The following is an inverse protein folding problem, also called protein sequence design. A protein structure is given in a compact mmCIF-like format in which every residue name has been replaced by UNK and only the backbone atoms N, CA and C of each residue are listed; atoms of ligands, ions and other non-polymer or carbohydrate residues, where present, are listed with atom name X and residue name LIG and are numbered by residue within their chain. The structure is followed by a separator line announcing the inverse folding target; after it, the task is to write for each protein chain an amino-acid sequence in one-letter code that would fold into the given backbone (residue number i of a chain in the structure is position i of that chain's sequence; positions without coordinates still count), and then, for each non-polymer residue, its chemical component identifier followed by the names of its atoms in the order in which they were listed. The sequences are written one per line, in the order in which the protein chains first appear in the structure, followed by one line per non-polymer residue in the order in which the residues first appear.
data_IF_551836539773
#
_entry.id   IF_551836539773
#
_cell.length_a   1.000
_cell.length_b   1.000
_cell.length_c   1.000
_cell.angle_alpha   90.00
_cell.angle_beta   90.00
_cell.angle_gamma   90.00
#
_symmetry.space_group_name_H-M   'P 1'
#
loop_
_entity.id
_entity.type
_entity.pdbx_description
1 polymer ?
#
# COMPACT_ATOMS: atom_id res chain seq x y z
N UNK A 1 -22.40 -17.97 -36.71
CA UNK A 1 -22.39 -17.71 -35.58
C UNK A 1 -22.03 -15.99 -34.99
N UNK A 2 -23.13 -15.48 -34.01
CA UNK A 2 -23.35 -14.17 -33.53
C UNK A 2 -22.32 -14.47 -32.62
N UNK A 3 -21.37 -13.12 -31.51
CA UNK A 3 -21.06 -12.76 -30.94
C UNK A 3 -21.16 -13.58 -29.65
N UNK A 4 -22.35 -13.49 -28.92
CA UNK A 4 -23.50 -14.03 -28.02
C UNK A 4 -23.27 -15.45 -28.04
N UNK A 5 -23.01 -16.29 -29.31
CA UNK A 5 -22.85 -17.80 -29.18
C UNK A 5 -21.57 -17.76 -29.18
N UNK A 6 -20.46 -17.41 -29.45
CA UNK A 6 -19.03 -17.73 -29.41
C UNK A 6 -18.69 -17.46 -28.29
N UNK A 7 -19.64 -16.33 -27.50
CA UNK A 7 -19.29 -16.45 -25.64
C UNK A 7 -19.86 -17.32 -25.05
N UNK A 8 -21.05 -18.19 -25.11
CA UNK A 8 -21.63 -19.07 -24.44
C UNK A 8 -20.87 -20.57 -24.73
N UNK A 9 -20.30 -20.73 -26.16
CA UNK A 9 -19.62 -21.28 -26.18
C UNK A 9 -18.23 -21.28 -25.50
N UNK A 10 -17.40 -20.58 -25.49
CA UNK A 10 -16.45 -20.46 -24.81
C UNK A 10 -16.43 -20.53 -23.48
N UNK A 11 -17.73 -19.81 -22.83
CA UNK A 11 -18.14 -20.01 -21.23
C UNK A 11 -18.47 -21.74 -20.64
N UNK A 12 -18.97 -22.39 -21.89
CA UNK A 12 -19.41 -24.09 -21.64
C UNK A 12 -17.84 -24.58 -22.02
N UNK A 13 -16.72 -24.40 -22.66
CA UNK A 13 -15.74 -24.82 -22.66
C UNK A 13 -14.66 -24.87 -21.74
N UNK A 14 -14.96 -23.35 -21.04
CA UNK A 14 -14.09 -23.34 -19.62
C UNK A 14 -14.56 -23.34 -18.79
N UNK A 15 -15.77 -24.00 -18.33
CA UNK A 15 -16.38 -24.52 -16.91
C UNK A 15 -15.22 -25.88 -16.46
N UNK A 16 -14.78 -26.69 -17.01
CA UNK A 16 -13.90 -27.76 -16.95
C UNK A 16 -12.01 -27.21 -16.73
N UNK A 17 -12.12 -25.52 -16.64
CA UNK A 17 -10.45 -25.01 -16.28
C UNK A 17 -10.94 -23.77 -15.58
N UNK A 18 -11.60 -24.06 -14.80
CA UNK A 18 -11.71 -22.64 -14.20
C UNK A 18 -11.11 -21.99 -12.72
N UNK A 19 -9.42 -22.07 -12.73
CA UNK A 19 -8.64 -21.53 -12.23
C UNK A 19 -7.99 -20.41 -13.09
N UNK A 20 -7.64 -21.05 -14.55
CA UNK A 20 -6.79 -20.34 -15.39
C UNK A 20 -7.51 -19.22 -16.09
N UNK A 21 -8.96 -19.37 -16.30
CA UNK A 21 -10.19 -18.17 -16.10
C UNK A 21 -10.43 -17.38 -15.86
N UNK A 22 -10.18 -17.79 -14.09
CA UNK A 22 -10.30 -16.50 -13.03
C UNK A 22 -9.33 -15.99 -13.46
N UNK A 23 -7.88 -16.34 -13.35
CA UNK A 23 -6.68 -16.00 -13.22
C UNK A 23 -6.62 -14.59 -14.54
N UNK A 24 -7.01 -15.69 -15.60
CA UNK A 24 -7.17 -13.91 -16.61
C UNK A 24 -8.36 -13.13 -17.08
N UNK A 25 -9.11 -13.28 -15.85
CA UNK A 25 -10.11 -12.58 -15.56
C UNK A 25 -9.73 -11.69 -15.05
N UNK A 26 -8.92 -11.63 -13.86
CA UNK A 26 -8.41 -10.97 -12.77
C UNK A 26 -7.54 -10.18 -13.66
N UNK A 27 -6.85 -10.46 -14.11
CA UNK A 27 -5.57 -10.26 -15.22
C UNK A 27 -6.05 -8.90 -15.77
N UNK A 28 -7.55 -9.14 -16.74
CA UNK A 28 -7.64 -7.92 -17.64
C UNK A 28 -8.80 -7.71 -16.92
N UNK A 29 -9.11 -7.52 -15.49
CA UNK A 29 -9.73 -6.57 -14.64
C UNK A 29 -8.88 -5.72 -13.93
N UNK A 30 -7.34 -6.24 -13.62
CA UNK A 30 -6.54 -5.77 -13.03
C UNK A 30 -5.79 -5.00 -14.21
N UNK A 31 -5.90 -4.67 -15.61
CA UNK A 31 -5.21 -3.62 -16.74
C UNK A 31 -6.82 -2.69 -17.31
N UNK A 32 -7.43 -3.33 -16.76
CA UNK A 32 -8.94 -2.06 -16.61
C UNK A 32 -9.03 -1.17 -15.20
N UNK A 33 -8.08 -1.49 -13.90
CA UNK A 33 -8.00 -0.64 -13.10
C UNK A 33 -7.38 1.01 -13.58
N UNK A 34 -7.75 1.97 -12.89
CA UNK A 34 -7.41 3.64 -12.78
C UNK A 34 -6.26 3.41 -12.56
N UNK A 35 -6.07 3.12 -11.62
CA UNK A 35 -4.64 2.86 -10.53
C UNK A 35 -3.46 1.73 -10.80
N UNK A 36 -2.71 1.68 -10.45
CA UNK A 36 -1.65 0.35 -10.22
C UNK A 36 -1.75 0.20 -8.95
N UNK A 37 -1.79 1.08 -8.19
CA UNK A 37 -1.61 0.84 -6.53
C UNK A 37 -1.16 2.30 -5.54
N UNK A 38 -1.72 2.52 -4.23
CA UNK A 38 -2.33 3.44 -2.94
C UNK A 38 -1.52 3.08 -2.03
N UNK A 39 -0.74 4.15 -1.34
CA UNK A 39 -0.10 4.08 -0.62
C UNK A 39 -0.60 5.11 0.72
N UNK A 40 -0.38 5.12 1.77
CA UNK A 40 -0.91 5.78 2.92
C UNK A 40 0.38 6.46 3.42
N UNK A 41 0.89 8.04 3.80
CA UNK A 41 1.92 8.34 4.60
C UNK A 41 1.23 8.56 6.45
N UNK A 42 2.42 7.91 7.40
CA UNK A 42 1.83 8.44 8.62
C UNK A 42 3.13 9.51 9.32
N UNK A 43 3.11 10.48 9.45
CA UNK A 43 4.25 11.34 10.24
C UNK A 43 4.19 10.46 11.74
N UNK A 44 5.29 9.59 11.93
CA UNK A 44 5.48 9.26 12.82
C UNK A 44 5.14 10.37 14.73
N UNK A 45 5.84 11.21 14.64
CA UNK A 45 4.75 12.53 15.44
C UNK A 45 3.60 12.55 15.53
N UNK A 46 2.78 11.98 14.85
CA UNK A 46 1.46 12.05 14.77
C UNK A 46 0.58 10.51 14.61
N UNK A 47 1.53 9.45 14.64
CA UNK A 47 1.42 8.37 14.67
C UNK A 47 0.00 8.21 15.68
N UNK A 48 -0.84 7.47 15.14
CA UNK A 48 -2.40 7.06 16.10
C UNK A 48 -1.66 5.75 16.68
N UNK A 49 -1.85 6.25 18.35
CA UNK A 49 -2.01 4.89 18.97
C UNK A 49 -2.59 3.49 19.03
N UNK A 50 -3.57 3.81 17.93
CA UNK A 50 -4.28 2.22 16.94
C UNK A 50 -3.00 1.19 16.46
N UNK A 51 -1.79 2.11 15.84
CA UNK A 51 -1.11 1.57 14.72
C UNK A 51 0.23 1.28 15.52
N UNK A 52 0.15 1.46 17.04
CA UNK A 52 1.50 0.85 17.31
C UNK A 52 2.16 -0.26 17.37
N UNK A 53 0.99 -1.42 17.95
CA UNK A 53 1.08 -3.26 17.63
C UNK A 53 0.93 -3.71 16.19
N UNK A 54 0.74 -2.40 14.90
CA UNK A 54 0.83 -2.75 13.50
C UNK A 54 2.38 -3.91 13.32
N UNK A 55 2.19 -4.88 12.47
CA UNK A 55 3.80 -5.02 12.24
C UNK A 55 4.20 -4.43 11.31
N UNK A 56 5.70 -3.95 11.05
CA UNK A 56 6.31 -3.08 10.41
C UNK A 56 7.87 -3.89 9.99
N UNK A 57 7.92 -3.34 8.91
CA UNK A 57 9.58 -3.98 8.42
C UNK A 57 10.13 -2.29 8.27
N UNK A 58 11.15 -2.16 9.43
CA UNK A 58 12.10 -1.10 9.43
C UNK A 58 13.08 -1.03 7.64
N UNK A 59 12.86 0.12 7.40
CA UNK A 59 13.98 0.14 5.95
C UNK A 59 15.31 -0.14 5.73
N UNK A 60 16.07 -0.06 7.27
CA UNK A 60 17.22 -1.26 6.75
C UNK A 60 16.79 -2.35 6.29
N UNK A 61 15.74 -3.15 7.45
CA UNK A 61 15.72 -4.48 7.03
C UNK A 61 15.48 -4.81 5.48
N UNK A 62 14.47 -3.52 5.11
CA UNK A 62 14.22 -3.55 3.52
C UNK A 62 15.15 -3.93 2.73
N UNK A 63 16.43 -2.48 3.16
CA UNK A 63 17.53 -2.17 2.18
C UNK A 63 17.95 -3.42 2.85
N UNK A 64 18.83 -3.96 3.86
CA UNK A 64 19.38 -5.55 3.91
C UNK A 64 19.00 -6.78 3.65
N UNK A 65 17.51 -6.85 2.91
CA UNK A 65 16.98 -7.90 2.37
C UNK A 65 16.72 -8.52 3.59
N UNK A 66 16.36 -8.49 4.24
CA UNK A 66 15.81 -9.59 5.47
C UNK A 66 14.38 -9.36 5.41
N UNK A 67 14.06 -10.66 5.01
CA UNK A 67 12.69 -10.85 4.26
C UNK A 67 11.83 -11.25 5.87
N UNK A 68 11.96 -11.34 6.79
CA UNK A 68 11.59 -12.28 7.78
C UNK A 68 11.56 -10.70 9.22
N UNK A 69 12.08 -9.76 9.39
CA UNK A 69 11.95 -8.62 10.49
C UNK A 69 11.68 -7.69 10.46
N UNK A 70 10.46 -8.46 10.58
CA UNK A 70 8.81 -7.70 11.20
C UNK A 70 9.33 -7.72 12.68
N UNK A 71 8.89 -6.15 13.07
CA UNK A 71 8.39 -5.81 14.51
C UNK A 71 7.77 -5.14 14.49
N UNK A 72 7.02 -4.67 15.95
CA UNK A 72 5.70 -3.87 16.07
C UNK A 72 6.36 -2.56 16.07
N UNK A 73 5.60 -1.53 15.62
CA UNK A 73 5.69 -0.08 15.24
C UNK A 73 6.10 0.71 16.39
N UNK A 74 5.64 0.20 17.63
CA UNK A 74 6.34 0.67 18.79
C UNK A 74 8.07 0.58 18.76
N UNK A 75 8.03 -0.93 18.84
CA UNK A 75 9.55 -1.09 18.91
C UNK A 75 10.23 -0.28 17.58
N UNK A 76 9.70 -0.21 16.44
CA UNK A 76 10.47 0.76 15.63
C UNK A 76 10.63 1.69 16.35
N UNK A 77 9.63 2.53 16.67
CA UNK A 77 9.81 3.76 17.31
C UNK A 77 10.69 4.68 18.40
N UNK A 78 10.81 3.46 19.18
CA UNK A 78 11.98 3.19 20.19
C UNK A 78 13.32 3.12 19.98
N UNK A 79 13.59 2.40 18.68
CA UNK A 79 14.72 2.64 18.04
C UNK A 79 15.05 3.41 17.40
N UNK A 80 13.66 4.74 16.81
CA UNK A 80 13.91 6.01 16.77
C UNK A 80 14.42 6.91 17.58
N UNK A 81 13.89 7.17 18.46
CA UNK A 81 14.64 7.75 19.58
C UNK A 81 15.77 7.94 20.69
N UNK A 82 16.35 6.58 20.06
CA UNK A 82 17.63 5.98 20.21
C UNK A 82 19.14 6.38 19.33
N UNK A 83 18.49 6.82 17.90
CA UNK A 83 18.85 7.08 17.17
C UNK A 83 19.96 8.78 17.22
N UNK A 84 21.05 8.84 17.38
CA UNK A 84 21.91 10.19 17.34
C UNK A 84 21.87 11.03 16.35
N UNK A 85 20.94 11.81 15.71
CA UNK A 85 20.18 12.32 14.22
C UNK A 85 21.79 13.11 14.58
N UNK A 86 22.28 13.64 14.96
CA UNK A 86 23.91 14.40 14.89
C UNK A 86 24.87 13.22 14.43
N UNK A 87 25.25 12.24 14.97
CA UNK A 87 25.95 11.35 14.38
C UNK A 87 25.54 10.77 12.81
N UNK A 88 24.78 10.83 13.03
CA UNK A 88 24.02 9.80 11.37
C UNK A 88 23.17 10.99 10.77
N UNK A 89 23.52 11.79 10.01
CA UNK A 89 22.27 12.27 9.61
C UNK A 89 21.74 12.42 8.31
N UNK A 90 22.09 11.39 7.82
CA UNK A 90 21.03 10.94 6.58
C UNK A 90 20.63 9.50 6.82
N UNK A 91 20.41 9.72 8.15
CA UNK A 91 19.54 7.98 8.73
C UNK A 91 18.03 8.24 8.65
N UNK A 92 17.76 8.10 7.21
CA UNK A 92 16.37 8.59 6.98
C UNK A 92 15.37 6.82 7.55
N UNK A 93 15.30 6.91 8.88
CA UNK A 93 14.63 5.69 9.46
C UNK A 93 12.96 5.86 9.28
N UNK A 94 12.62 5.19 8.05
CA UNK A 94 10.91 4.85 7.52
C UNK A 94 11.00 3.95 8.00
N UNK A 95 9.27 3.09 7.72
CA UNK A 95 9.00 1.48 7.58
C UNK A 95 8.05 1.68 7.07
N UNK A 96 7.68 0.48 6.38
CA UNK A 96 6.51 0.11 6.10
C UNK A 96 5.93 -0.91 6.57
N UNK A 97 4.31 -0.29 6.91
CA UNK A 97 3.44 -1.54 7.41
C UNK A 97 2.49 -1.86 6.18
N UNK A 98 1.54 -3.04 6.58
CA UNK A 98 0.87 -3.49 6.11
C UNK A 98 -0.66 -3.58 6.81
N UNK A 99 -2.11 -3.04 5.99
CA UNK A 99 -2.93 -3.35 6.63
C UNK A 99 -4.26 -4.40 6.07
N UNK A 100 -4.56 -5.13 6.63
CA UNK A 100 -5.64 -5.94 5.80
C UNK A 100 -7.12 -4.90 4.97
N UNK A 101 -7.35 -5.12 3.82
CA UNK A 101 -8.47 -4.67 2.89
C UNK A 101 -9.42 -4.89 3.83
N UNK A 102 -9.84 -5.45 4.75
CA UNK A 102 -11.29 -5.99 5.18
C UNK A 102 -10.86 -5.41 6.70
N UNK A 103 -9.60 -5.20 7.17
CA UNK A 103 -9.68 -4.36 8.67
C UNK A 103 -10.62 -3.26 8.77
N UNK A 104 -11.80 -2.77 8.96
CA UNK A 104 -11.55 -1.63 9.66
C UNK A 104 -11.66 -0.85 10.51
N UNK A 105 -10.91 -1.28 11.34
CA UNK A 105 -10.57 -0.53 12.86
C UNK A 105 -9.85 0.39 12.85
N UNK A 106 -9.17 0.67 11.53
CA UNK A 106 -7.84 1.81 11.27
C UNK A 106 -9.24 2.94 10.44
N UNK A 107 -9.72 2.83 9.76
CA UNK A 107 -10.23 3.42 9.00
C UNK A 107 -10.36 4.74 9.30
N UNK A 108 -10.49 5.39 10.79
CA UNK A 108 -10.65 6.68 11.31
C UNK A 108 -9.08 7.26 11.51
N UNK A 109 -8.00 6.76 11.28
CA UNK A 109 -6.75 7.22 11.38
C UNK A 109 -6.20 8.19 10.22
N UNK A 110 -5.57 8.96 10.85
CA UNK A 110 -5.42 10.40 9.93
C UNK A 110 -3.73 9.95 9.22
N UNK A 111 -3.84 10.42 7.99
CA UNK A 111 -2.83 10.39 7.11
C UNK A 111 -2.28 11.87 7.13
N UNK A 112 -0.74 11.60 6.64
CA UNK A 112 -0.11 12.90 6.36
C UNK A 112 -0.56 12.97 4.87
N UNK A 113 -0.60 12.47 4.03
CA UNK A 113 -0.70 12.16 2.65
C UNK A 113 -1.22 10.70 2.16
N UNK A 114 -1.69 10.46 0.86
CA UNK A 114 -1.72 9.31 0.17
C UNK A 114 -1.09 9.56 -1.44
N UNK A 115 -0.45 8.76 -1.65
CA UNK A 115 0.04 8.28 -2.73
C UNK A 115 -0.88 7.53 -3.61
N UNK A 116 -1.24 8.14 -5.14
CA UNK A 116 -1.56 7.41 -6.00
C UNK A 116 -1.16 7.40 -6.70
N UNK A 117 -0.28 5.95 -7.36
CA UNK A 117 0.27 5.47 -8.50
C UNK A 117 -0.01 5.39 -9.64
N UNK A 118 -0.38 6.16 -11.33
CA UNK A 118 -1.00 5.50 -11.87
C UNK A 118 -0.53 4.52 -12.97
N UNK A 119 -1.29 4.04 -13.95
CA UNK A 119 -0.58 3.23 -15.07
C UNK A 119 0.40 3.64 -15.86
N UNK A 120 0.79 4.78 -16.10
CA UNK A 120 2.32 5.25 -16.52
C UNK A 120 3.26 5.89 -15.69
N UNK A 121 3.05 4.61 -14.71
CA UNK A 121 3.77 5.35 -13.56
C UNK A 121 3.95 6.37 -12.86
N UNK A 122 2.88 7.71 -13.56
CA UNK A 122 3.32 9.13 -12.52
C UNK A 122 2.56 8.91 -10.61
N UNK A 123 2.98 9.47 -10.09
CA UNK A 123 2.33 9.98 -9.00
C UNK A 123 1.36 11.05 -8.92
N UNK A 124 0.48 10.77 -8.33
CA UNK A 124 -0.30 12.30 -7.64
C UNK A 124 -0.45 12.06 -6.05
N UNK A 125 -0.02 12.95 -5.43
CA UNK A 125 -0.04 12.77 -4.04
C UNK A 125 -1.24 13.81 -3.44
N UNK A 126 -2.19 13.55 -2.42
CA UNK A 126 -3.15 13.83 -1.80
C UNK A 126 -2.71 14.81 -0.04
N UNK A 127 -2.99 15.37 -0.21
CA UNK A 127 -2.62 16.34 1.55
C UNK A 127 -3.57 15.84 2.13
N UNK A 128 -3.06 14.92 3.36
CA UNK A 128 -4.30 14.61 4.42
C UNK A 128 -4.72 13.11 4.15
N UNK A 129 -6.00 13.34 4.51
CA UNK A 129 -7.22 12.02 4.31
C UNK A 129 -6.96 11.09 5.68
N UNK A 130 -7.70 9.76 5.28
CA UNK A 130 -7.32 8.63 6.64
C UNK A 130 -7.80 7.73 5.43
N UNK A 131 -6.83 6.55 6.75
CA UNK A 131 -7.11 5.25 6.27
C UNK A 131 -8.50 4.53 5.19
N UNK A 132 -9.51 5.32 5.70
CA UNK A 132 -11.08 4.95 5.08
C UNK A 132 -10.86 5.83 3.43
N UNK A 133 -10.29 7.18 3.26
CA UNK A 133 -10.10 7.80 1.76
C UNK A 133 -8.92 6.47 1.06
N UNK A 134 -7.83 6.38 2.03
CA UNK A 134 -6.82 5.78 1.28
C UNK A 134 -7.52 4.01 0.88
N UNK A 135 -8.26 3.41 1.40
CA UNK A 135 -9.41 2.45 0.85
C UNK A 135 -9.87 2.55 -0.48
N UNK A 136 -10.77 3.79 -0.07
CA UNK A 136 -11.58 3.63 -1.48
C UNK A 136 -10.85 3.95 -2.53
N UNK A 137 -9.39 4.81 -2.43
CA UNK A 137 -8.61 4.66 -3.49
C UNK A 137 -8.09 3.12 -3.97
N UNK A 138 -7.28 2.29 -3.00
CA UNK A 138 -6.86 1.24 -3.35
C UNK A 138 -7.70 0.41 -3.96
N UNK A 139 -9.43 0.00 -3.62
CA UNK A 139 -10.36 -0.88 -4.28
C UNK A 139 -10.69 0.10 -5.93
N UNK A 140 -9.73 0.79 -6.37
CA UNK A 140 -9.94 1.20 -7.35
C UNK A 140 -8.16 1.16 -8.44
N UNK A 141 -7.62 0.81 -7.53
CA UNK A 141 -6.05 0.17 -8.10
C UNK A 141 -6.15 -1.24 -8.54
N UNK A 142 -4.99 -1.56 -9.05
CA UNK A 142 -4.69 -3.17 -9.61
C UNK A 142 -4.55 -3.76 -8.34
N UNK A 143 -3.69 -3.38 -7.50
CA UNK A 143 -3.34 -4.01 -6.15
C UNK A 143 -4.35 -4.67 -5.01
N UNK A 144 -5.67 -4.00 -5.50
CA UNK A 144 -6.76 -4.88 -4.90
C UNK A 144 -6.88 -6.02 -5.27
N UNK A 145 -6.93 -6.28 -6.55
CA UNK A 145 -7.08 -7.87 -7.02
C UNK A 145 -5.97 -8.49 -6.80
N UNK A 146 -4.92 -8.17 -5.68
CA UNK A 146 -3.64 -8.63 -5.35
C UNK A 146 -3.94 -10.50 -4.81
N UNK A 147 -3.73 -11.50 -4.23
CA UNK A 147 -4.31 -12.58 -3.77
C UNK A 147 -4.44 -12.06 -2.33
N UNK A 148 -3.41 -11.67 -1.66
CA UNK A 148 -3.93 -10.94 -0.30
C UNK A 148 -3.67 -9.70 -0.50
N UNK A 149 -5.19 -8.78 -0.98
CA UNK A 149 -4.74 -7.50 -0.78
C UNK A 149 -4.66 -6.75 0.73
N UNK A 150 -3.71 -5.85 0.62
CA UNK A 150 -2.48 -5.02 1.50
C UNK A 150 -2.72 -3.50 1.28
N UNK A 151 -3.32 -2.77 1.97
CA UNK A 151 -3.04 -1.47 2.31
C UNK A 151 -1.86 -1.36 2.82
N UNK A 152 -0.84 -0.59 1.84
CA UNK A 152 0.64 -0.10 2.47
C UNK A 152 0.57 1.25 3.48
N UNK A 153 1.23 1.04 4.77
CA UNK A 153 1.21 2.66 4.91
C UNK A 153 3.41 2.39 5.05
N UNK A 154 3.23 3.92 4.39
CA UNK A 154 4.57 4.34 5.12
C UNK A 154 4.72 5.47 6.31
N UNK A 155 5.82 5.02 7.48
CA UNK A 155 5.82 5.62 8.58
C UNK A 155 6.87 6.02 8.18
N UNK A 156 7.03 7.77 8.16
CA UNK A 156 7.94 8.86 7.92
C UNK A 156 8.12 9.79 9.41
N UNK A 157 9.60 9.81 9.21
CA UNK A 157 9.89 10.91 10.31
C UNK A 157 9.43 12.47 9.76
N UNK A 158 9.66 13.77 10.69
CA UNK A 158 9.19 14.58 10.31
C UNK A 158 10.59 15.25 9.34
N UNK A 159 11.26 14.24 8.20
CA UNK A 159 11.89 15.12 7.30
C UNK A 159 11.02 15.56 6.10
N UNK A 160 11.27 16.54 5.44
CA UNK A 160 10.51 17.11 4.66
C UNK A 160 11.26 16.03 3.18
N UNK A 161 10.56 15.35 3.15
CA UNK A 161 10.76 14.90 1.72
C UNK A 161 9.73 15.19 0.46
N UNK A 162 9.06 16.16 0.56
CA UNK A 162 8.17 16.38 -0.10
C UNK A 162 7.99 17.84 0.17
N UNK A 163 9.17 18.72 0.23
CA UNK A 163 9.87 20.01 -0.30
C UNK A 163 9.93 19.28 -1.76
N UNK A 164 9.65 19.02 -2.67
CA UNK A 164 9.71 18.93 -4.20
C UNK A 164 8.69 20.06 -4.86
N UNK A 165 9.11 20.80 -5.49
CA UNK A 165 8.15 21.71 -6.03
C UNK A 165 7.23 21.27 -6.68
N UNK A 166 5.29 21.33 -6.30
CA UNK A 166 5.15 20.93 -7.26
C UNK A 166 4.71 22.17 -8.04
N UNK A 167 5.11 21.85 -9.14
CA UNK A 167 5.38 22.74 -10.67
C UNK A 167 3.84 21.38 -11.30
#
# INVERSE_FOLDING_TARGET
MKRAEKLKALERFLQGRNEALQEMYREQRKKAMPYLEVYGFVKIPQCSPLLLDLPVMPTESIMDRKKDDYIALKECLRRFDEVDTNKQPYYSFSAVGSIDMEDERYEAVPLDSIQIRYRNYSNRYLKGGKVADLRHYFNQSAASLDFYPLILLSFEPNLSRYNWAIQ
#
